data_IF_857085330688
#
_entry.id   IF_857085330688
#
_cell.length_a   1.000
_cell.length_b   1.000
_cell.length_c   1.000
_cell.angle_alpha   90.00
_cell.angle_beta   90.00
_cell.angle_gamma   90.00
#
_symmetry.space_group_name_H-M   'P 1'
#
loop_
_entity.id
_entity.type
_entity.pdbx_description
1 polymer ?
2 non-polymer ?
3 non-polymer ?
4 water ?
#
# COMPACT_ATOMS: atom_id res chain seq x y z
N UNK A 1 -8.51 -7.40 10.86
CA UNK A 1 -8.19 -8.51 11.81
C UNK A 1 -7.61 -9.72 11.07
N UNK A 2 -7.76 -9.73 9.75
CA UNK A 2 -7.27 -10.82 8.89
C UNK A 2 -5.73 -10.93 8.91
N UNK A 3 -5.06 -9.78 9.00
CA UNK A 3 -3.60 -9.76 9.04
C UNK A 3 -3.01 -9.70 10.47
N UNK A 4 -2.10 -10.63 10.73
CA UNK A 4 -1.53 -10.87 12.06
C UNK A 4 -0.19 -10.15 12.29
N UNK A 5 0.10 -9.16 11.44
CA UNK A 5 1.37 -8.45 11.53
C UNK A 5 1.17 -6.94 11.38
N UNK A 6 1.64 -6.22 12.39
CA UNK A 6 1.71 -4.77 12.35
C UNK A 6 3.04 -4.40 12.96
N UNK A 7 3.50 -3.20 12.62
CA UNK A 7 4.78 -2.68 13.09
C UNK A 7 4.58 -2.04 14.47
N UNK A 8 5.49 -2.37 15.39
CA UNK A 8 5.53 -1.72 16.69
C UNK A 8 6.49 -0.55 16.61
N UNK A 9 6.12 0.53 17.29
CA UNK A 9 7.00 1.69 17.42
C UNK A 9 6.96 2.60 16.20
N UNK A 10 5.97 2.38 15.35
CA UNK A 10 5.76 3.19 14.17
C UNK A 10 5.71 4.69 14.47
N UNK A 11 6.59 5.44 13.80
CA UNK A 11 6.46 6.89 13.77
C UNK A 11 5.97 7.32 12.39
N UNK A 12 4.68 7.65 12.30
CA UNK A 12 4.05 8.02 11.02
C UNK A 12 4.69 9.22 10.31
N UNK A 13 5.29 10.14 11.07
CA UNK A 13 5.96 11.30 10.45
C UNK A 13 7.08 10.83 9.53
N UNK A 14 7.81 9.80 9.98
CA UNK A 14 9.02 9.34 9.28
C UNK A 14 8.76 8.48 8.03
N UNK A 15 7.49 8.25 7.69
CA UNK A 15 7.12 7.67 6.38
C UNK A 15 6.77 8.73 5.30
N UNK A 16 6.82 10.01 5.68
CA UNK A 16 6.50 11.07 4.73
C UNK A 16 7.40 11.01 3.50
N UNK A 17 6.87 11.48 2.37
CA UNK A 17 7.70 11.65 1.19
C UNK A 17 7.35 10.71 0.06
N UNK A 18 8.33 10.46 -0.81
CA UNK A 18 8.22 9.65 -2.03
C UNK A 18 8.21 8.10 -1.83
N UNK A 19 7.21 7.42 -2.39
CA UNK A 19 7.31 5.95 -2.49
C UNK A 19 6.99 5.38 -3.87
N UNK A 20 7.50 4.18 -4.15
CA UNK A 20 7.13 3.42 -5.36
C UNK A 20 6.45 2.10 -4.96
N UNK A 21 5.33 1.79 -5.61
CA UNK A 21 4.63 0.51 -5.43
C UNK A 21 5.28 -0.56 -6.27
N UNK A 22 6.27 -1.24 -5.69
CA UNK A 22 7.10 -2.20 -6.41
C UNK A 22 6.38 -3.55 -6.63
N UNK A 23 5.66 -4.01 -5.62
CA UNK A 23 4.85 -5.24 -5.74
C UNK A 23 3.54 -5.06 -5.03
N UNK A 24 2.52 -5.67 -5.61
CA UNK A 24 1.18 -5.67 -5.03
C UNK A 24 0.69 -7.10 -5.03
N UNK A 25 -0.16 -7.42 -4.05
CA UNK A 25 -0.80 -8.75 -3.97
C UNK A 25 -2.22 -8.59 -3.45
N UNK A 26 -3.11 -9.52 -3.81
CA UNK A 26 -4.50 -9.48 -3.29
C UNK A 26 -5.16 -10.86 -3.17
N UNK A 27 -6.17 -10.89 -2.30
CA UNK A 27 -6.94 -12.07 -1.93
C UNK A 27 -7.80 -12.56 -3.08
N UNK A 28 -8.35 -11.64 -3.86
CA UNK A 28 -9.08 -12.03 -5.03
C UNK A 28 -8.45 -11.46 -6.30
N UNK A 29 -8.33 -12.32 -7.32
CA UNK A 29 -7.81 -11.96 -8.65
C UNK A 29 -8.31 -10.60 -9.15
N UNK A 30 -9.64 -10.45 -9.16
CA UNK A 30 -10.31 -9.27 -9.72
C UNK A 30 -10.03 -7.93 -9.03
N UNK A 31 -9.56 -7.96 -7.78
CA UNK A 31 -9.04 -6.74 -7.11
C UNK A 31 -7.83 -6.11 -7.83
N UNK A 32 -7.04 -6.93 -8.53
CA UNK A 32 -5.83 -6.44 -9.23
C UNK A 32 -5.80 -6.63 -10.75
N UNK A 33 -6.74 -7.42 -11.28
CA UNK A 33 -6.91 -7.67 -12.74
C UNK A 33 -6.38 -6.68 -13.78
N UNK A 34 -7.21 -5.72 -14.17
CA UNK A 34 -6.88 -4.82 -15.28
C UNK A 34 -6.29 -3.52 -14.75
N UNK A 35 -5.97 -2.59 -15.65
CA UNK A 35 -5.51 -1.26 -15.24
C UNK A 35 -6.57 -0.55 -14.40
N UNK A 36 -7.84 -0.81 -14.68
CA UNK A 36 -8.97 -0.19 -13.93
C UNK A 36 -9.46 -0.89 -12.65
N UNK A 37 -8.92 -2.07 -12.33
CA UNK A 37 -9.29 -2.84 -11.12
C UNK A 37 -9.31 -2.04 -9.81
N UNK A 38 -10.24 -2.38 -8.88
CA UNK A 38 -10.50 -1.58 -7.67
C UNK A 38 -9.32 -1.30 -6.72
N UNK A 39 -8.44 -2.27 -6.49
CA UNK A 39 -7.30 -1.97 -5.59
C UNK A 39 -5.96 -1.84 -6.30
N UNK A 40 -6.03 -1.62 -7.61
CA UNK A 40 -4.82 -1.44 -8.40
C UNK A 40 -4.38 0.03 -8.42
N UNK A 41 -3.58 0.41 -7.42
CA UNK A 41 -3.27 1.81 -7.17
C UNK A 41 -1.78 2.00 -6.93
N UNK A 42 -1.25 3.09 -7.47
CA UNK A 42 0.16 3.33 -7.52
C UNK A 42 0.45 4.50 -6.61
N UNK A 43 1.16 4.25 -5.52
CA UNK A 43 1.43 5.24 -4.50
C UNK A 43 2.49 6.23 -5.00
N UNK A 44 2.21 7.51 -4.79
CA UNK A 44 3.13 8.56 -5.20
C UNK A 44 3.83 9.19 -4.00
N UNK A 45 3.06 9.53 -2.97
CA UNK A 45 3.67 10.21 -1.83
C UNK A 45 2.82 10.15 -0.58
N UNK A 46 3.48 10.10 0.58
CA UNK A 46 2.73 10.15 1.82
C UNK A 46 3.00 11.47 2.55
N UNK A 47 1.91 12.16 2.89
CA UNK A 47 1.94 13.39 3.70
C UNK A 47 1.18 13.24 5.04
N UNK A 48 1.90 12.84 6.09
CA UNK A 48 1.36 12.86 7.46
C UNK A 48 0.94 14.27 7.89
N UNK A 49 -0.20 14.41 8.55
CA UNK A 49 -0.61 15.72 9.10
C UNK A 49 -0.11 15.87 10.54
N UNK A 50 0.02 17.12 11.04
CA UNK A 50 0.37 17.31 12.46
C UNK A 50 -0.51 16.57 13.46
N UNK A 51 -1.81 16.47 13.18
CA UNK A 51 -2.72 15.62 13.97
C UNK A 51 -2.40 14.10 13.91
N UNK A 52 -1.48 13.68 13.03
CA UNK A 52 -1.13 12.26 12.87
C UNK A 52 -2.00 11.48 11.89
N UNK A 53 -2.87 12.19 11.16
CA UNK A 53 -3.56 11.66 9.98
C UNK A 53 -2.59 11.56 8.78
N UNK A 54 -3.01 10.85 7.75
CA UNK A 54 -2.14 10.57 6.60
C UNK A 54 -2.81 10.93 5.27
N UNK A 55 -2.27 11.96 4.61
CA UNK A 55 -2.64 12.34 3.26
C UNK A 55 -1.93 11.44 2.25
N UNK A 56 -2.70 10.78 1.39
CA UNK A 56 -2.08 9.88 0.41
C UNK A 56 -2.29 10.38 -1.01
N UNK A 57 -1.20 10.61 -1.72
CA UNK A 57 -1.27 10.93 -3.13
C UNK A 57 -1.04 9.65 -3.93
N UNK A 58 -1.92 9.38 -4.90
CA UNK A 58 -1.79 8.18 -5.73
C UNK A 58 -2.36 8.33 -7.15
N UNK A 59 -2.04 7.34 -7.99
CA UNK A 59 -2.55 7.21 -9.36
C UNK A 59 -3.50 6.04 -9.45
N UNK A 60 -4.57 6.19 -10.23
CA UNK A 60 -5.46 5.08 -10.55
C UNK A 60 -6.08 5.25 -11.94
N UNK A 61 -6.04 4.19 -12.73
CA UNK A 61 -6.63 4.14 -14.06
C UNK A 61 -8.16 4.06 -14.01
N UNK A 62 -8.82 5.09 -14.54
CA UNK A 62 -10.29 5.18 -14.51
C UNK A 62 -10.99 5.24 -15.88
N UNK A 63 -10.51 6.08 -16.77
CA UNK A 63 -11.01 6.07 -18.14
C UNK A 63 -10.26 4.99 -18.90
N UNK A 64 -9.49 5.46 -19.87
CA UNK A 64 -8.32 4.79 -20.38
C UNK A 64 -7.23 5.79 -20.06
N UNK A 65 -7.38 6.46 -18.92
CA UNK A 65 -6.37 7.39 -18.43
C UNK A 65 -6.01 7.14 -16.97
N UNK A 66 -4.75 7.45 -16.68
CA UNK A 66 -4.15 7.37 -15.38
C UNK A 66 -4.51 8.63 -14.59
N UNK A 67 -5.43 8.51 -13.63
CA UNK A 67 -5.93 9.68 -12.90
C UNK A 67 -5.14 9.99 -11.62
N UNK A 68 -5.11 11.27 -11.27
CA UNK A 68 -4.52 11.76 -10.03
C UNK A 68 -5.54 11.66 -8.93
N UNK A 69 -5.17 11.01 -7.82
CA UNK A 69 -6.07 10.89 -6.68
C UNK A 69 -5.46 11.40 -5.37
N UNK A 70 -6.32 11.94 -4.50
CA UNK A 70 -5.94 12.35 -3.15
C UNK A 70 -6.90 11.74 -2.14
N UNK A 71 -6.35 11.01 -1.17
CA UNK A 71 -7.13 10.35 -0.12
C UNK A 71 -6.58 10.70 1.28
N UNK A 72 -7.44 10.66 2.29
CA UNK A 72 -6.97 10.88 3.66
C UNK A 72 -7.18 9.61 4.50
N UNK A 73 -6.11 9.16 5.13
CA UNK A 73 -6.19 8.02 6.03
C UNK A 73 -6.16 8.56 7.46
N UNK A 74 -7.27 8.39 8.15
CA UNK A 74 -7.43 8.90 9.53
C UNK A 74 -6.85 7.93 10.58
N UNK A 75 -6.16 8.47 11.58
CA UNK A 75 -5.58 7.66 12.65
C UNK A 75 -6.62 6.89 13.50
N UNK A 76 -6.16 5.85 14.19
CA UNK A 76 -6.94 5.14 15.20
C UNK A 76 -6.13 5.09 16.50
N UNK A 77 -6.59 4.28 17.45
CA UNK A 77 -5.87 4.08 18.71
C UNK A 77 -4.54 3.35 18.47
N UNK A 78 -4.48 2.58 17.39
CA UNK A 78 -3.29 1.79 17.14
C UNK A 78 -2.44 2.60 16.18
N UNK A 79 -1.19 2.88 16.57
CA UNK A 79 -0.32 3.68 15.71
C UNK A 79 -0.10 3.10 14.30
N UNK A 80 -0.32 1.81 14.10
CA UNK A 80 -0.04 1.16 12.82
C UNK A 80 -1.25 0.97 11.90
N UNK A 81 -2.42 1.41 12.35
CA UNK A 81 -3.69 1.16 11.65
C UNK A 81 -4.38 2.50 11.44
N UNK A 82 -4.89 2.69 10.22
CA UNK A 82 -5.57 3.91 9.81
C UNK A 82 -6.88 3.47 9.19
N UNK A 83 -7.85 4.38 9.10
CA UNK A 83 -9.13 4.14 8.44
C UNK A 83 -9.29 5.13 7.30
N UNK A 84 -9.77 4.65 6.16
CA UNK A 84 -9.96 5.52 5.00
C UNK A 84 -11.42 6.00 4.84
N UNK A 85 -11.62 7.16 4.23
CA UNK A 85 -12.97 7.60 3.85
C UNK A 85 -13.52 6.83 2.65
N UNK A 86 -14.75 6.35 2.73
CA UNK A 86 -15.51 6.27 3.98
C UNK A 86 -16.39 5.06 3.88
N UNK A 87 -16.75 4.73 2.64
CA UNK A 87 -17.56 3.57 2.37
C UNK A 87 -16.95 2.37 3.04
N UNK A 88 -17.58 2.00 4.16
CA UNK A 88 -17.21 0.86 5.00
C UNK A 88 -15.82 1.02 5.63
N UNK A 89 -15.30 2.25 5.53
CA UNK A 89 -14.21 2.77 6.36
C UNK A 89 -12.97 1.86 6.32
N UNK A 90 -12.37 1.75 5.13
CA UNK A 90 -11.29 0.79 4.87
C UNK A 90 -10.03 0.98 5.70
N UNK A 91 -9.65 -0.10 6.38
CA UNK A 91 -8.51 -0.08 7.30
C UNK A 91 -7.20 -0.32 6.58
N UNK A 92 -6.23 0.54 6.86
CA UNK A 92 -4.91 0.42 6.28
C UNK A 92 -3.95 0.10 7.41
N UNK A 93 -3.19 -0.97 7.25
CA UNK A 93 -2.29 -1.44 8.30
C UNK A 93 -0.81 -1.48 7.91
N UNK A 94 0.03 -0.86 8.73
CA UNK A 94 1.47 -0.83 8.44
C UNK A 94 2.12 -2.00 9.11
N UNK A 95 2.66 -2.94 8.31
CA UNK A 95 3.21 -4.19 8.83
C UNK A 95 4.67 -4.09 9.24
N UNK A 96 5.44 -3.33 8.46
CA UNK A 96 6.87 -3.21 8.64
C UNK A 96 7.40 -2.06 7.79
N UNK A 97 8.40 -1.35 8.29
CA UNK A 97 9.08 -0.31 7.52
C UNK A 97 10.39 0.02 8.20
N UNK A 98 11.41 0.35 7.42
CA UNK A 98 12.64 0.92 7.96
C UNK A 98 12.73 2.41 7.61
N UNK A 99 11.60 2.99 7.22
CA UNK A 99 11.47 4.40 6.79
C UNK A 99 12.37 4.84 5.59
N UNK A 100 13.54 4.24 5.45
CA UNK A 100 14.58 4.72 4.55
C UNK A 100 14.67 3.95 3.21
N UNK A 101 14.11 2.72 3.16
CA UNK A 101 14.15 1.78 2.03
C UNK A 101 12.77 1.18 1.68
N UNK A 102 12.14 0.46 2.62
CA UNK A 102 10.89 -0.20 2.30
C UNK A 102 9.77 0.07 3.28
N UNK A 103 8.55 -0.14 2.82
CA UNK A 103 7.43 -0.14 3.73
C UNK A 103 6.50 -1.23 3.23
N UNK A 104 6.03 -2.09 4.14
CA UNK A 104 4.93 -3.06 3.84
C UNK A 104 3.63 -2.67 4.52
N UNK A 105 2.57 -2.58 3.72
CA UNK A 105 1.24 -2.31 4.20
C UNK A 105 0.19 -3.21 3.54
N UNK A 106 -0.94 -3.31 4.21
CA UNK A 106 -2.10 -4.03 3.72
C UNK A 106 -3.34 -3.16 3.85
N UNK A 107 -4.29 -3.33 2.92
CA UNK A 107 -5.57 -2.60 2.94
C UNK A 107 -6.65 -3.63 3.01
N UNK A 108 -7.61 -3.44 3.91
CA UNK A 108 -8.67 -4.43 4.03
C UNK A 108 -10.01 -3.80 4.37
N UNK A 109 -11.10 -4.46 3.96
CA UNK A 109 -12.40 -4.19 4.58
C UNK A 109 -12.97 -5.39 5.35
N UNK A 113 -12.62 -11.56 10.08
CA UNK A 113 -11.69 -12.20 9.15
C UNK A 113 -12.32 -12.58 7.79
N UNK A 114 -13.05 -11.63 7.20
CA UNK A 114 -13.49 -11.70 5.80
C UNK A 114 -13.26 -10.31 5.19
N UNK A 115 -12.47 -10.20 4.12
CA UNK A 115 -11.71 -11.26 3.43
C UNK A 115 -11.49 -10.74 2.01
N UNK A 116 -11.58 -9.42 1.90
CA UNK A 116 -10.96 -8.70 0.80
C UNK A 116 -9.72 -8.03 1.37
N UNK A 117 -8.60 -8.24 0.70
CA UNK A 117 -7.31 -7.83 1.22
C UNK A 117 -6.38 -7.54 0.06
N UNK A 118 -5.76 -6.36 0.06
CA UNK A 118 -4.62 -6.08 -0.82
C UNK A 118 -3.45 -5.51 -0.03
N UNK A 119 -2.23 -5.90 -0.44
CA UNK A 119 -0.98 -5.49 0.22
C UNK A 119 0.08 -5.04 -0.78
N UNK A 120 0.96 -4.14 -0.34
CA UNK A 120 2.02 -3.65 -1.20
C UNK A 120 3.31 -3.63 -0.48
N UNK A 121 4.36 -3.75 -1.29
CA UNK A 121 5.71 -3.53 -0.87
C UNK A 121 6.06 -2.18 -1.48
N UNK A 122 6.12 -1.17 -0.63
CA UNK A 122 6.55 0.16 -1.06
C UNK A 122 8.04 0.27 -0.91
N UNK A 123 8.70 0.96 -1.84
CA UNK A 123 10.14 1.28 -1.69
C UNK A 123 10.46 2.74 -2.03
N UNK A 124 11.56 3.25 -1.49
CA UNK A 124 11.97 4.65 -1.69
C UNK A 124 12.52 5.03 -3.07
N UNK A 125 12.95 4.05 -3.85
CA UNK A 125 13.64 4.35 -5.12
C UNK A 125 13.29 3.33 -6.23
N UNK A 126 13.37 3.77 -7.52
CA UNK A 126 12.90 3.00 -8.68
C UNK A 126 13.78 1.83 -9.02
N UNK A 127 14.10 1.02 -8.01
CA UNK A 127 14.95 -0.14 -8.18
C UNK A 127 14.27 -1.35 -7.55
N UNK A 128 14.60 -2.53 -8.07
CA UNK A 128 14.04 -3.80 -7.57
C UNK A 128 14.82 -4.25 -6.32
N UNK A 129 14.21 -4.12 -5.15
CA UNK A 129 14.86 -4.50 -3.88
C UNK A 129 14.47 -5.93 -3.52
N UNK A 130 15.41 -6.86 -3.72
CA UNK A 130 15.20 -8.30 -3.51
C UNK A 130 14.87 -8.61 -2.06
N UNK A 131 15.54 -7.94 -1.14
CA UNK A 131 15.39 -8.24 0.28
C UNK A 131 14.12 -7.64 0.88
N UNK A 132 13.60 -6.58 0.26
CA UNK A 132 12.29 -6.07 0.64
C UNK A 132 11.16 -6.89 0.01
N UNK A 133 11.40 -7.39 -1.20
CA UNK A 133 10.50 -8.37 -1.83
C UNK A 133 10.49 -9.70 -1.10
N UNK A 134 11.63 -10.11 -0.56
CA UNK A 134 11.67 -11.30 0.29
C UNK A 134 10.81 -11.11 1.54
N UNK A 135 10.91 -9.93 2.16
CA UNK A 135 10.12 -9.55 3.33
C UNK A 135 8.62 -9.46 3.01
N UNK A 136 8.30 -9.01 1.81
CA UNK A 136 6.91 -8.94 1.36
C UNK A 136 6.32 -10.36 1.18
N UNK A 137 7.10 -11.25 0.55
CA UNK A 137 6.68 -12.62 0.35
C UNK A 137 6.61 -13.38 1.70
N UNK A 138 7.59 -13.16 2.58
CA UNK A 138 7.54 -13.70 3.96
C UNK A 138 6.29 -13.31 4.76
N UNK A 139 5.87 -12.04 4.67
CA UNK A 139 4.66 -11.56 5.38
C UNK A 139 3.36 -12.05 4.75
N UNK A 140 3.42 -12.35 3.46
CA UNK A 140 2.21 -12.75 2.74
C UNK A 140 1.92 -14.27 2.69
N UNK A 141 2.92 -15.09 2.96
CA UNK A 141 2.78 -16.55 2.85
C UNK A 141 1.77 -17.08 3.87
N UNK A 142 1.48 -16.27 4.88
CA UNK A 142 0.36 -16.45 5.79
C UNK A 142 -1.01 -16.20 5.13
N UNK A 143 -1.12 -15.03 4.51
CA UNK A 143 -2.39 -14.51 3.97
C UNK A 143 -2.86 -15.26 2.75
N UNK A 144 -4.17 -15.19 2.44
CA UNK A 144 -4.69 -15.95 1.31
C UNK A 144 -4.74 -15.15 0.00
N UNK A 145 -3.57 -14.90 -0.59
CA UNK A 145 -3.48 -14.07 -1.79
C UNK A 145 -3.59 -14.93 -3.03
N UNK A 146 -4.24 -14.41 -4.07
CA UNK A 146 -4.49 -15.17 -5.31
C UNK A 146 -4.07 -14.44 -6.59
N UNK A 147 -3.65 -13.19 -6.43
CA UNK A 147 -2.96 -12.48 -7.50
C UNK A 147 -1.76 -11.74 -6.92
N UNK A 148 -0.65 -11.74 -7.66
CA UNK A 148 0.54 -11.01 -7.27
C UNK A 148 1.17 -10.38 -8.51
N UNK A 149 1.57 -9.11 -8.38
CA UNK A 149 2.16 -8.33 -9.48
C UNK A 149 3.48 -7.69 -9.05
N UNK A 150 4.42 -7.61 -9.99
CA UNK A 150 5.75 -7.05 -9.72
C UNK A 150 6.11 -6.07 -10.85
N UNK A 151 6.85 -5.00 -10.55
CA UNK A 151 7.13 -3.99 -11.61
C UNK A 151 8.62 -3.72 -11.74
N UNK A 152 9.05 -3.40 -12.96
CA UNK A 152 10.46 -3.19 -13.27
C UNK A 152 10.85 -1.71 -13.12
N UNK A 153 12.16 -1.40 -13.13
CA UNK A 153 12.48 0.01 -12.93
C UNK A 153 11.88 0.96 -13.98
N UNK A 154 11.79 0.51 -15.24
CA UNK A 154 11.15 1.30 -16.30
C UNK A 154 9.72 1.67 -15.98
N UNK A 155 8.92 0.66 -15.61
CA UNK A 155 7.50 0.83 -15.27
C UNK A 155 7.28 1.77 -14.10
N UNK A 156 8.19 1.68 -13.13
CA UNK A 156 8.18 2.50 -11.90
C UNK A 156 8.34 4.01 -12.14
N UNK A 157 9.01 4.38 -13.24
CA UNK A 157 9.18 5.81 -13.58
C UNK A 157 8.10 6.37 -14.51
N UNK A 158 7.12 5.54 -14.88
CA UNK A 158 5.99 5.93 -15.72
C UNK A 158 4.74 6.11 -14.89
N UNK A 159 3.77 6.91 -15.36
CA UNK A 159 2.47 7.05 -14.66
C UNK A 159 1.65 5.77 -14.82
N UNK A 160 1.06 5.29 -13.73
CA UNK A 160 0.34 4.01 -13.73
C UNK A 160 1.15 2.80 -14.21
N UNK A 161 2.46 2.95 -14.23
CA UNK A 161 3.38 1.83 -14.37
C UNK A 161 3.22 1.07 -15.71
N UNK A 162 2.89 1.80 -16.77
CA UNK A 162 2.78 1.20 -18.11
C UNK A 162 4.16 0.81 -18.67
X LIG B 1 -11.37 4.39 -6.56
X LIG B 1 -12.07 3.52 -5.99
X LIG B 1 -11.42 4.60 -7.79
X LIG B 1 -10.41 5.19 -5.72
X LIG B 1 -9.20 4.32 -5.39
X LIG B 1 -9.14 3.99 -3.90
X LIG B 1 -8.67 2.57 -3.65
X LIG B 1 -8.36 2.31 -2.18
X LIG B 1 -7.32 3.31 -1.68
X LIG B 1 -6.39 2.68 -0.67
X LIG B 1 -5.15 3.54 -0.56
X LIG B 1 -4.33 3.09 0.65
X LIG B 1 -2.91 3.53 0.38
X LIG B 1 -2.07 3.17 1.59
X LIG B 1 -0.79 3.94 1.52
X LIG B 1 0.23 3.43 2.53
X LIG B 1 0.17 4.22 3.83
X LIG B 1 1.18 3.60 4.78
X LIG B 1 1.35 4.40 6.05
X LIG B 1 0.08 5.10 6.47
X LIG C 1 7.73 -9.48 7.07
X LIG C 1 8.52 -8.45 7.89
X LIG C 1 8.59 -10.41 6.45
X LIG D 1 15.49 -0.23 -2.53
X LIG D 1 14.79 -0.08 -3.88
X LIG D 1 14.65 0.09 -1.44
X LIG E 1 1.20 -11.75 8.04
X LIG E 1 0.05 -10.78 8.22
X LIG E 1 2.46 -11.13 8.18
#
# INVERSE_FOLDING_TARGET
LIVTQTMKGLDIQKVAGTWYSLAMAASDISLLDAQSAPLRVYVEELKPTPEGDLEILLQKWENGECAQKKIIAEKTKIPAVFKIDALNENKVLVLDTDYKKYLLFCMENSAEPEQSLACQCLVRTPEVDDEALEKFDKALKALPMHIRLSFNPTQLEEQCHI
STE C1 O1 O2 C2 C3 C4 C5 C6 C7 C8 C9 C10 C11 C12 C13 C14 C15 C16 C17 C18
EOH C1 C2 O
EOH C1 C2 O
EOH C1 C2 O
#
